data_IF_396551905111
#
_entry.id   IF_396551905111
#
_cell.length_a   1.000
_cell.length_b   1.000
_cell.length_c   1.000
_cell.angle_alpha   90.00
_cell.angle_beta   90.00
_cell.angle_gamma   90.00
#
_symmetry.space_group_name_H-M   'P 1'
#
loop_
_entity.id
_entity.type
_entity.pdbx_description
1 polymer ?
#
# COMPACT_ATOMS: atom_id res chain seq x y z
N UNK A 1 13.81 -59.34 17.57
CA UNK A 1 13.78 -58.90 19.04
C UNK A 1 13.86 -57.72 19.25
N UNK A 2 12.75 -57.17 19.32
CA UNK A 2 12.33 -56.41 20.36
C UNK A 2 12.54 -55.05 21.20
N UNK A 3 11.92 -53.98 20.84
CA UNK A 3 11.98 -53.07 21.97
C UNK A 3 13.27 -52.01 22.80
N UNK A 4 13.38 -51.45 22.58
CA UNK A 4 12.48 -50.90 23.53
C UNK A 4 12.85 -48.63 23.16
N UNK A 5 11.71 -48.21 23.14
CA UNK A 5 11.45 -46.71 23.20
C UNK A 5 10.76 -46.60 24.43
N UNK A 6 11.90 -45.60 25.35
CA UNK A 6 11.75 -45.24 26.27
C UNK A 6 12.52 -43.39 26.35
N UNK A 7 11.42 -42.24 26.11
CA UNK A 7 10.70 -41.52 26.87
C UNK A 7 12.00 -41.13 27.87
N UNK A 8 12.52 -39.81 27.44
CA UNK A 8 12.80 -38.68 28.22
C UNK A 8 11.72 -37.11 27.93
N UNK A 9 10.57 -37.00 28.30
CA UNK A 9 9.82 -36.03 28.54
C UNK A 9 9.49 -35.73 30.23
N UNK A 10 9.51 -34.81 29.91
CA UNK A 10 8.69 -34.40 31.75
C UNK A 10 9.98 -34.31 32.90
N UNK A 11 9.80 -33.12 33.52
CA UNK A 11 10.27 -32.20 34.89
C UNK A 11 11.50 -31.51 34.85
N UNK A 12 10.83 -30.37 34.84
CA UNK A 12 10.06 -29.71 35.75
C UNK A 12 10.00 -28.01 34.95
N UNK A 13 8.99 -27.42 34.96
CA UNK A 13 7.63 -26.87 35.37
C UNK A 13 8.45 -25.68 36.19
N UNK A 14 7.33 -24.56 36.29
CA UNK A 14 7.40 -23.35 37.12
C UNK A 14 8.35 -21.94 37.11
N UNK A 15 7.95 -22.18 35.86
CA UNK A 15 7.78 -20.18 35.97
C UNK A 15 6.55 -19.65 35.53
N UNK A 16 5.10 -20.10 36.52
CA UNK A 16 4.06 -19.05 37.14
C UNK A 16 4.82 -17.73 36.76
N UNK A 17 4.41 -17.06 35.76
CA UNK A 17 4.09 -15.72 35.65
C UNK A 17 2.64 -15.43 35.57
N UNK A 18 2.39 -15.15 37.19
CA UNK A 18 0.95 -14.41 37.02
C UNK A 18 1.28 -13.13 36.89
N UNK A 19 1.34 -13.09 35.66
CA UNK A 19 1.12 -11.23 35.67
C UNK A 19 -0.35 -10.94 34.40
N UNK A 20 -1.38 -10.78 34.93
CA UNK A 20 -2.21 -10.17 34.17
C UNK A 20 -2.17 -8.70 33.94
N UNK A 21 -1.33 -8.32 33.31
CA UNK A 21 -1.22 -7.27 31.76
C UNK A 21 0.04 -7.12 30.93
N UNK A 22 -0.25 -8.53 29.96
CA UNK A 22 0.69 -8.51 29.27
C UNK A 22 0.01 -7.35 27.75
N UNK A 23 1.24 -6.46 28.38
CA UNK A 23 1.20 -5.50 26.80
C UNK A 23 2.33 -6.42 25.87
N UNK A 24 1.60 -6.89 24.89
CA UNK A 24 2.72 -7.35 23.62
C UNK A 24 3.92 -6.66 23.57
N UNK A 25 5.04 -7.56 23.81
CA UNK A 25 6.59 -7.27 23.78
C UNK A 25 6.85 -7.00 21.99
N UNK A 26 6.51 -5.51 22.07
CA UNK A 26 7.02 -4.81 20.27
C UNK A 26 8.20 -5.03 20.25
N UNK A 27 9.74 -5.04 21.03
CA UNK A 27 11.09 -4.24 21.07
C UNK A 27 11.38 -5.05 19.85
N UNK A 28 11.22 -6.33 19.29
CA UNK A 28 11.78 -6.50 18.19
C UNK A 28 11.02 -6.79 16.49
N UNK A 29 10.07 -5.33 16.75
CA UNK A 29 9.00 -5.53 15.47
C UNK A 29 9.74 -4.05 14.62
N UNK A 30 10.01 -4.40 13.73
CA UNK A 30 10.53 -3.33 12.27
C UNK A 30 8.97 -3.20 11.87
N UNK A 31 8.22 -1.91 12.12
CA UNK A 31 6.88 -1.50 11.46
C UNK A 31 7.28 -0.74 10.17
N UNK A 32 6.52 -1.33 9.34
CA UNK A 32 6.42 -0.27 8.22
C UNK A 32 5.37 0.55 8.14
N UNK A 33 6.32 2.09 7.90
CA UNK A 33 5.47 3.16 7.97
C UNK A 33 4.08 3.35 7.42
N UNK A 34 2.99 3.22 8.16
CA UNK A 34 1.34 3.38 8.00
C UNK A 34 1.23 4.79 7.53
N UNK A 35 0.75 4.52 5.88
CA UNK A 35 0.93 6.04 4.89
C UNK A 35 -0.34 5.48 4.44
N UNK A 36 -1.45 5.92 4.31
CA UNK A 36 -2.97 5.90 3.47
C UNK A 36 -2.44 7.06 2.30
N UNK A 37 -1.95 5.82 1.35
CA UNK A 37 -0.95 6.92 0.01
C UNK A 37 -1.06 5.91 -1.04
N UNK A 38 -1.45 6.10 -2.53
CA UNK A 38 -1.61 5.88 -3.40
C UNK A 38 -0.25 6.74 -3.87
N UNK A 39 1.25 5.56 -4.04
CA UNK A 39 1.97 6.64 -5.56
C UNK A 39 1.74 5.74 -6.85
N UNK A 40 1.73 6.95 -7.71
CA UNK A 40 2.12 6.66 -9.17
C UNK A 40 3.02 6.75 -9.40
N UNK A 41 3.87 6.46 -10.46
CA UNK A 41 4.77 6.67 -11.40
C UNK A 41 4.14 6.52 -12.83
N UNK A 42 4.72 7.18 -13.34
CA UNK A 42 4.47 7.25 -14.90
C UNK A 42 5.38 7.09 -15.83
N UNK A 43 5.38 5.81 -16.63
CA UNK A 43 7.07 5.27 -17.12
C UNK A 43 6.61 5.51 -18.64
N UNK A 44 7.29 6.51 -19.49
CA UNK A 44 6.91 5.67 -21.26
C UNK A 44 6.93 4.21 -21.77
N UNK A 45 6.23 3.76 -22.33
CA UNK A 45 6.33 2.20 -22.14
C UNK A 45 7.38 1.80 -23.18
N UNK A 46 7.94 2.24 -24.22
CA UNK A 46 9.57 2.26 -24.93
C UNK A 46 10.61 2.35 -23.69
N UNK A 47 10.55 3.70 -23.66
CA UNK A 47 12.04 4.18 -23.21
C UNK A 47 12.07 3.80 -21.87
N UNK A 48 11.35 3.87 -20.83
CA UNK A 48 10.74 3.61 -19.26
C UNK A 48 11.30 5.42 -18.84
N UNK A 49 11.41 6.14 -19.27
CA UNK A 49 11.65 7.57 -19.38
C UNK A 49 10.40 8.39 -18.44
N UNK A 50 10.59 8.25 -17.03
CA UNK A 50 9.71 9.19 -16.19
C UNK A 50 8.66 10.49 -16.52
N UNK A 51 7.52 10.45 -16.84
CA UNK A 51 7.00 11.45 -17.76
C UNK A 51 6.44 12.83 -16.72
N UNK A 52 6.93 12.64 -15.94
CA UNK A 52 6.57 13.87 -14.78
C UNK A 52 7.81 14.63 -14.68
N UNK A 53 9.62 13.71 -15.06
CA UNK A 53 10.17 14.47 -14.68
C UNK A 53 10.81 15.00 -15.96
N UNK A 54 10.38 14.61 -16.93
CA UNK A 54 10.55 15.33 -18.39
C UNK A 54 9.64 16.74 -18.87
N UNK A 55 8.31 16.24 -18.31
CA UNK A 55 7.28 17.21 -18.55
C UNK A 55 6.44 16.95 -19.45
N UNK A 56 6.61 16.16 -20.02
CA UNK A 56 5.40 14.82 -20.73
C UNK A 56 3.83 15.02 -19.94
N UNK A 57 3.97 14.58 -18.91
CA UNK A 57 3.10 15.02 -18.63
C UNK A 57 3.11 16.32 -17.32
N UNK A 58 1.90 17.10 -17.70
CA UNK A 58 2.26 18.35 -16.69
C UNK A 58 1.20 17.77 -15.40
N UNK A 59 1.93 18.19 -14.79
CA UNK A 59 1.16 18.11 -13.07
C UNK A 59 -0.07 18.64 -13.27
N UNK A 60 -0.16 20.08 -13.31
CA UNK A 60 -0.81 20.71 -13.19
C UNK A 60 -2.49 20.68 -13.80
N UNK A 61 -2.21 19.53 -14.61
CA UNK A 61 -3.08 18.95 -15.56
C UNK A 61 -3.87 17.61 -15.18
N UNK A 62 -3.16 17.34 -13.91
CA UNK A 62 -4.18 16.13 -13.38
C UNK A 62 -5.17 16.68 -12.37
N UNK A 63 -6.10 15.62 -12.58
CA UNK A 63 -7.43 15.61 -11.90
C UNK A 63 -7.35 14.28 -11.37
N UNK A 64 -8.12 13.87 -9.83
CA UNK A 64 -8.56 12.94 -9.39
C UNK A 64 -9.66 13.22 -8.55
N UNK A 65 -10.70 12.28 -8.99
CA UNK A 65 -11.69 11.91 -8.47
C UNK A 65 -12.41 10.73 -7.89
N UNK A 66 -12.80 10.84 -6.73
CA UNK A 66 -13.21 9.46 -6.04
C UNK A 66 -14.48 8.61 -6.23
N UNK A 67 -14.72 7.79 -5.94
CA UNK A 67 -16.01 6.97 -6.06
C UNK A 67 -17.55 8.20 -5.86
N UNK A 68 -17.36 8.72 -5.18
CA UNK A 68 -18.79 10.01 -4.62
C UNK A 68 -18.38 10.98 -5.70
N UNK A 69 -17.50 11.34 -6.94
CA UNK A 69 -17.04 12.21 -7.74
C UNK A 69 -16.66 13.50 -6.71
N UNK A 70 -15.81 13.47 -6.02
CA UNK A 70 -15.09 14.69 -4.88
C UNK A 70 -13.74 14.13 -5.43
N UNK A 71 -13.07 15.89 -5.76
CA UNK A 71 -12.12 15.74 -6.29
C UNK A 71 -10.82 15.38 -4.93
N UNK A 72 -10.18 15.16 -5.39
CA UNK A 72 -9.09 14.38 -4.47
C UNK A 72 -7.69 15.44 -5.08
N UNK A 73 -7.03 16.22 -3.97
CA UNK A 73 -5.93 16.96 -4.23
C UNK A 73 -4.70 16.18 -4.59
N UNK A 74 -4.42 16.58 -6.08
CA UNK A 74 -2.91 15.27 -6.60
C UNK A 74 -1.90 16.58 -5.50
N UNK A 75 -0.85 15.25 -5.17
CA UNK A 75 0.56 15.90 -4.54
C UNK A 75 1.34 15.29 -5.32
N UNK A 76 2.24 16.25 -5.87
CA UNK A 76 3.64 15.84 -6.24
C UNK A 76 4.75 15.76 -5.65
N UNK A 77 5.03 14.18 -5.32
CA UNK A 77 6.44 14.04 -4.42
C UNK A 77 7.43 13.57 -5.51
N UNK A 78 8.83 13.85 -5.18
CA UNK A 78 10.35 13.21 -5.35
C UNK A 78 10.92 12.53 -4.26
N UNK A 79 11.11 11.41 -5.20
CA UNK A 79 12.19 10.15 -4.22
C UNK A 79 13.62 10.22 -4.99
N UNK A 80 14.75 10.12 -4.46
CA UNK A 80 15.84 9.86 -4.89
C UNK A 80 16.38 8.44 -6.14
N UNK A 81 14.84 7.75 -5.58
CA UNK A 81 15.83 6.32 -6.60
C UNK A 81 14.23 6.45 -8.07
N UNK A 82 12.64 6.84 -7.39
CA UNK A 82 11.87 6.69 -8.39
C UNK A 82 11.90 8.08 -9.46
N UNK A 83 12.17 9.25 -8.90
CA UNK A 83 12.32 10.58 -9.61
C UNK A 83 10.67 10.94 -9.26
N UNK A 84 10.19 12.10 -9.74
CA UNK A 84 8.72 12.83 -9.63
C UNK A 84 7.74 11.33 -9.34
N UNK A 85 6.93 11.27 -8.83
CA UNK A 85 5.78 10.83 -8.40
C UNK A 85 4.22 11.34 -7.82
N UNK A 86 3.48 11.24 -8.76
CA UNK A 86 2.14 11.28 -8.89
C UNK A 86 1.66 10.32 -7.19
N UNK A 87 0.71 11.34 -6.01
CA UNK A 87 0.82 10.94 -5.05
C UNK A 87 -0.51 11.23 -4.26
N UNK A 88 -1.61 10.29 -4.12
CA UNK A 88 -3.00 11.24 -3.03
C UNK A 88 -3.01 10.60 -2.05
N UNK A 89 -3.70 11.03 -0.68
CA UNK A 89 -4.43 9.78 0.03
C UNK A 89 -5.76 9.54 0.15
N UNK A 90 -5.38 8.59 0.36
CA UNK A 90 -6.99 7.85 0.77
C UNK A 90 -7.38 7.70 2.16
N UNK A 91 -8.64 8.63 1.54
CA UNK A 91 -9.71 8.59 3.03
C UNK A 91 -10.32 7.41 3.79
N UNK A 92 -9.60 7.93 4.97
CA UNK A 92 -9.69 6.16 5.84
C UNK A 92 -11.25 6.45 7.04
N UNK A 93 -11.84 7.68 6.79
CA UNK A 93 -12.97 8.19 7.69
C UNK A 93 -14.12 6.93 7.00
N UNK A 94 -14.28 6.66 6.00
CA UNK A 94 -15.16 5.48 5.56
C UNK A 94 -13.95 4.04 4.86
N UNK A 95 -14.32 2.89 5.19
CA UNK A 95 -13.91 1.87 4.95
C UNK A 95 -14.54 1.07 4.07
N UNK A 96 -14.39 0.38 3.07
CA UNK A 96 -14.79 -0.15 2.23
C UNK A 96 -14.76 0.00 0.72
N UNK A 97 -15.38 -0.32 -0.51
CA UNK A 97 -14.67 0.23 -1.92
C UNK A 97 -14.34 1.49 -2.03
N UNK A 98 -13.14 1.11 -2.62
CA UNK A 98 -12.41 2.54 -3.02
C UNK A 98 -12.19 2.41 -4.74
N UNK A 99 -12.38 3.65 -5.38
CA UNK A 99 -12.51 3.97 -6.37
C UNK A 99 -11.47 5.55 -7.40
N UNK A 100 -10.73 5.70 -7.73
CA UNK A 100 -10.50 6.41 -8.21
C UNK A 100 -10.05 6.46 -9.25
N UNK A 101 -10.63 7.93 -10.12
CA UNK A 101 -10.37 8.17 -11.47
C UNK A 101 -9.30 8.99 -11.62
N UNK A 102 -8.78 8.78 -12.34
CA UNK A 102 -7.44 9.88 -12.72
C UNK A 102 -7.32 10.16 -14.28
N UNK A 103 -7.06 11.33 -14.71
CA UNK A 103 -6.98 12.03 -16.13
C UNK A 103 -5.70 12.76 -15.69
N UNK A 104 -5.18 13.10 -16.71
CA UNK A 104 -4.13 14.58 -17.08
C UNK A 104 -4.67 14.18 -18.72
N UNK A 105 -3.85 16.15 -19.19
CA UNK A 105 -3.84 16.36 -20.23
C UNK A 105 -3.00 15.69 -21.43
N UNK A 106 -3.35 14.97 -22.47
CA UNK A 106 -2.57 13.91 -23.65
C UNK A 106 -2.76 12.86 -23.47
N UNK A 107 -3.14 11.78 -21.79
CA UNK A 107 -3.54 10.58 -21.81
C UNK A 107 -4.93 10.20 -21.35
N UNK A 108 -5.54 9.21 -21.66
CA UNK A 108 -6.72 8.28 -21.67
C UNK A 108 -6.67 8.32 -20.11
N UNK A 109 -8.20 8.59 -19.54
CA UNK A 109 -8.39 8.15 -18.23
C UNK A 109 -8.32 6.98 -17.53
N UNK A 110 -8.36 6.68 -16.59
CA UNK A 110 -8.17 5.97 -15.90
C UNK A 110 -8.34 5.50 -14.26
N UNK A 111 -8.31 4.31 -13.75
CA UNK A 111 -9.26 3.96 -12.37
C UNK A 111 -8.68 3.32 -12.05
N UNK A 112 -8.46 3.13 -10.47
CA UNK A 112 -7.72 2.67 -9.57
C UNK A 112 -8.61 1.99 -8.29
N UNK A 113 -9.06 0.67 -8.38
CA UNK A 113 -10.37 0.26 -7.67
C UNK A 113 -9.46 -0.79 -6.55
N UNK A 114 -10.07 -0.53 -5.36
CA UNK A 114 -9.65 -1.45 -4.27
C UNK A 114 -10.50 -1.62 -3.08
N UNK A 115 -10.77 -2.47 -2.06
CA UNK A 115 -11.33 -2.53 -0.88
C UNK A 115 -10.55 -2.01 -0.16
N UNK A 116 -11.02 -1.65 0.84
CA UNK A 116 -10.04 -0.61 2.42
C UNK A 116 -10.75 -1.38 3.21
N UNK A 117 -9.93 -1.64 4.43
CA UNK A 117 -10.30 -2.35 5.98
C UNK A 117 -9.29 -1.64 6.77
N UNK A 118 -10.38 -1.08 7.61
CA UNK A 118 -9.67 -0.93 9.13
C UNK A 118 -8.71 -2.17 10.19
N UNK A 119 -7.65 -2.05 10.10
CA UNK A 119 -6.74 -2.96 11.08
C UNK A 119 -6.16 -2.37 11.83
N UNK A 120 -6.48 -2.78 13.21
CA UNK A 120 -5.95 -2.30 14.17
C UNK A 120 -4.40 -3.16 14.70
N UNK A 121 -3.22 -2.83 14.34
CA UNK A 121 -2.17 -3.49 14.70
C UNK A 121 -1.77 -3.52 16.11
N UNK A 122 -1.52 -4.24 16.33
CA UNK A 122 -0.25 -4.49 17.70
C UNK A 122 0.55 -3.44 17.97
N UNK A 123 1.86 -4.19 17.29
CA UNK A 123 2.59 -3.22 17.98
C UNK A 123 3.00 -2.31 16.16
N UNK A 124 2.57 -1.91 15.70
CA UNK A 124 3.11 -1.09 14.67
C UNK A 124 1.85 -0.05 14.40
N UNK A 125 0.89 -0.11 15.34
CA UNK A 125 -0.02 1.14 14.65
C UNK A 125 -1.33 0.40 13.80
N UNK A 126 -2.24 1.17 13.63
CA UNK A 126 -3.29 1.08 12.59
C UNK A 126 -2.62 1.02 11.17
N UNK A 127 -3.62 0.12 10.69
CA UNK A 127 -2.43 0.03 8.89
C UNK A 127 -4.35 0.13 8.04
N UNK A 128 -4.25 0.06 7.02
CA UNK A 128 -5.66 0.48 6.22
C UNK A 128 -4.84 -0.94 5.36
N UNK A 129 -5.73 -1.93 5.27
CA UNK A 129 -5.74 -3.19 4.37
C UNK A 129 -6.34 -3.11 2.94
N UNK A 130 -5.59 -3.28 1.93
CA UNK A 130 -6.23 -3.20 0.88
C UNK A 130 -6.08 -4.68 0.53
N UNK A 131 -7.63 -4.73 -0.60
CA UNK A 131 -7.45 -5.94 -1.25
C UNK A 131 -8.16 -5.23 -2.69
N UNK A 132 -7.96 -7.00 -3.56
CA UNK A 132 -8.84 -6.70 -5.10
C UNK A 132 -8.19 -5.48 -5.73
N UNK A 133 -6.87 -5.40 -5.73
CA UNK A 133 -6.35 -4.06 -6.41
C UNK A 133 -6.47 -4.31 -8.05
N UNK A 134 -7.58 -3.24 -8.95
CA UNK A 134 -7.31 -3.18 -10.21
C UNK A 134 -6.97 -2.10 -10.56
N UNK A 135 -6.61 -1.91 -11.97
CA UNK A 135 -5.93 -1.01 -12.28
C UNK A 135 -6.61 -1.13 -13.72
N UNK A 136 -7.56 0.36 -14.64
CA UNK A 136 -8.04 -0.29 -15.59
C UNK A 136 -7.04 0.62 -16.78
N UNK A 137 -7.74 0.68 -18.28
CA UNK A 137 -6.39 1.39 -19.32
C UNK A 137 -5.16 1.12 -19.63
N UNK A 138 -4.38 1.28 -18.59
CA UNK A 138 -1.97 1.13 -18.96
C UNK A 138 -2.12 -0.65 -18.58
N UNK A 139 -1.05 -0.64 -18.94
CA UNK A 139 -0.27 -1.78 -18.78
C UNK A 139 0.67 -1.16 -17.19
N UNK A 140 0.15 -2.16 -15.78
CA UNK A 140 0.81 -1.36 -14.61
C UNK A 140 1.37 -2.96 -14.15
N UNK A 141 2.29 -1.72 -13.02
CA UNK A 141 3.18 -2.62 -12.47
C UNK A 141 2.26 -2.22 -10.75
N UNK A 142 2.33 -3.08 -9.32
CA UNK A 142 1.99 -2.34 -8.46
C UNK A 142 2.79 -3.22 -7.43
N UNK A 143 2.60 -2.74 -6.17
CA UNK A 143 3.47 -3.37 -4.46
C UNK A 143 2.20 -4.28 -3.76
N UNK A 144 2.85 -5.43 -4.15
CA UNK A 144 1.82 -6.79 -4.06
C UNK A 144 1.82 -6.84 -2.09
N UNK A 145 1.75 -5.87 -1.71
CA UNK A 145 1.51 -5.47 -0.13
C UNK A 145 -0.03 -5.52 0.42
N UNK A 146 -0.29 -6.29 1.18
CA UNK A 146 -2.37 -5.97 0.98
C UNK A 146 -2.30 -5.15 2.12
N UNK A 147 -1.64 -3.62 2.48
CA UNK A 147 -1.70 -2.52 2.81
C UNK A 147 -1.14 -1.61 2.11
N UNK A 148 -1.67 -0.47 2.86
CA UNK A 148 -1.00 1.15 1.94
C UNK A 148 0.05 1.40 3.12
N UNK A 149 1.20 1.70 2.47
CA UNK A 149 0.64 2.81 0.95
C UNK A 149 0.77 1.56 -0.21
N UNK A 150 -0.13 2.02 -1.22
CA UNK A 150 -0.04 1.44 -2.79
C UNK A 150 1.20 2.19 -3.22
N UNK A 151 1.94 1.01 -4.27
CA UNK A 151 2.79 1.92 -5.22
C UNK A 151 2.47 1.34 -6.84
N UNK A 152 2.24 2.55 -7.12
CA UNK A 152 1.95 1.82 -8.63
C UNK A 152 2.59 2.08 -9.83
N UNK A 153 3.10 1.58 -11.01
CA UNK A 153 4.16 2.03 -12.04
C UNK A 153 3.16 1.51 -13.35
N UNK A 154 2.62 3.14 -13.43
CA UNK A 154 1.70 2.76 -15.00
C UNK A 154 2.80 3.07 -16.03
N UNK A 155 2.89 2.31 -17.57
CA UNK A 155 3.55 2.21 -18.76
C UNK A 155 2.30 3.06 -19.55
N UNK A 156 2.42 4.45 -20.42
CA UNK A 156 2.03 4.78 -21.52
C UNK A 156 2.35 4.74 -22.26
N UNK A 157 1.83 4.94 -23.55
CA UNK A 157 2.26 4.97 -24.91
C UNK A 157 2.32 6.45 -25.64
#
# INVERSE_FOLDING_TARGET
>A
MIKKVICLIAIFLFFSCNDSNDSADCSAVICAPSENTVFIRFLDSESEENLLDNYTILSETIQIMDIESKEVTPIIGETPNFGKLLAFTVSTDTYGDKSYTISFDGGDPFTIEFFSEYRGGGCCGVYTVIDGVEISTYTHEYSQRDTLPLEVTLYID
#
